data_IF_766692509283
#
_entry.id   IF_766692509283
#
_cell.length_a   1.000
_cell.length_b   1.000
_cell.length_c   1.000
_cell.angle_alpha   90.00
_cell.angle_beta   90.00
_cell.angle_gamma   90.00
#
_symmetry.space_group_name_H-M   'P 1'
#
loop_
_entity.id
_entity.type
_entity.pdbx_description
1 polymer ?
#
# COMPACT_ATOMS: atom_id res chain seq x y z
N UNK A 1 136.40 54.40 2.58
CA UNK A 1 135.30 55.41 3.08
C UNK A 1 134.72 53.94 1.83
N UNK A 2 133.17 53.22 2.07
CA UNK A 2 132.17 53.14 3.95
C UNK A 2 131.28 52.09 3.08
N UNK A 3 131.12 51.21 4.14
CA UNK A 3 130.08 50.12 4.19
C UNK A 3 129.16 49.96 2.81
N UNK A 4 128.75 48.39 2.86
CA UNK A 4 127.52 48.32 3.33
C UNK A 4 127.27 46.27 2.99
N UNK A 5 126.83 46.04 4.33
CA UNK A 5 126.40 44.85 4.27
C UNK A 5 125.29 44.07 3.59
N UNK A 6 125.15 42.84 3.12
CA UNK A 6 124.31 42.30 3.21
C UNK A 6 124.36 40.77 2.72
N UNK A 7 123.93 40.46 4.29
CA UNK A 7 123.81 38.99 4.28
C UNK A 7 122.91 37.69 3.52
N UNK A 8 123.23 37.16 2.60
CA UNK A 8 122.18 36.52 1.85
C UNK A 8 121.96 35.31 2.22
N UNK A 9 121.07 35.40 3.25
CA UNK A 9 120.42 33.73 3.78
C UNK A 9 119.81 33.06 2.76
N UNK A 10 120.47 31.95 2.78
CA UNK A 10 120.07 31.41 1.74
C UNK A 10 119.09 30.07 2.46
N UNK A 11 117.75 30.38 2.35
CA UNK A 11 116.81 29.14 2.45
C UNK A 11 117.10 28.01 1.91
N UNK A 12 117.46 27.49 2.08
CA UNK A 12 117.63 26.01 1.24
C UNK A 12 115.93 25.19 1.70
N UNK A 13 115.00 25.02 0.88
CA UNK A 13 113.93 24.45 0.71
C UNK A 13 113.95 22.97 0.80
N UNK A 14 114.52 22.25 2.31
CA UNK A 14 114.10 20.91 2.04
C UNK A 14 112.53 20.25 1.96
N UNK A 15 112.58 19.83 0.63
CA UNK A 15 111.54 18.67 0.65
C UNK A 15 112.12 16.98 0.79
N UNK A 16 111.40 17.09 2.04
CA UNK A 16 112.00 15.78 2.22
C UNK A 16 110.93 14.88 1.44
N UNK A 17 111.86 13.50 1.03
CA UNK A 17 111.23 12.70 0.42
C UNK A 17 110.02 12.05 0.95
N UNK A 18 108.47 11.78 0.31
CA UNK A 18 108.07 11.12 0.96
C UNK A 18 108.13 9.94 1.30
N UNK A 19 108.65 9.30 2.12
CA UNK A 19 108.58 8.06 2.46
C UNK A 19 107.56 7.25 2.24
N UNK A 20 106.71 6.21 1.25
CA UNK A 20 105.81 5.50 1.48
C UNK A 20 105.97 4.71 2.70
N UNK A 21 105.19 5.15 3.59
CA UNK A 21 104.59 3.84 4.99
C UNK A 21 104.12 2.93 4.79
N UNK A 22 104.23 1.85 4.60
CA UNK A 22 103.59 0.89 3.91
C UNK A 22 102.91 0.36 5.17
N UNK A 23 102.18 0.87 5.74
CA UNK A 23 100.91 -0.14 6.66
C UNK A 23 100.08 -0.77 6.54
N UNK A 24 99.97 -1.68 6.95
CA UNK A 24 99.10 -2.62 6.84
C UNK A 24 97.67 -2.04 6.24
N UNK A 25 96.74 -2.01 4.83
CA UNK A 25 95.53 -1.47 4.90
C UNK A 25 94.55 -2.18 5.88
N UNK A 26 94.10 -0.70 6.40
CA UNK A 26 92.62 -1.47 7.24
C UNK A 26 92.19 -2.71 6.22
N UNK A 27 91.47 -3.78 6.94
CA UNK A 27 90.91 -4.60 6.36
C UNK A 27 89.02 -4.32 5.71
N UNK A 28 88.76 -3.29 6.57
CA UNK A 28 87.31 -2.06 5.66
C UNK A 28 87.87 -1.28 4.18
N UNK A 29 89.27 -1.04 4.30
CA UNK A 29 89.91 -0.54 3.28
C UNK A 29 89.62 -1.36 2.13
N UNK A 30 90.35 -2.58 2.16
CA UNK A 30 90.59 -3.35 1.43
C UNK A 30 89.26 -4.04 0.83
N UNK A 31 88.12 -4.54 1.55
CA UNK A 31 87.34 -4.95 1.16
C UNK A 31 86.27 -3.38 0.50
N UNK A 32 86.41 -2.35 1.10
CA UNK A 32 86.00 -1.46 -0.29
C UNK A 32 86.40 -1.41 -1.21
N UNK A 33 87.96 -1.27 -1.46
CA UNK A 33 88.56 -1.40 -2.95
C UNK A 33 88.12 -2.42 -3.90
N UNK A 34 88.10 -3.82 -3.13
CA UNK A 34 87.64 -4.71 -3.93
C UNK A 34 86.08 -4.77 -4.05
N UNK A 35 84.94 -4.15 -2.80
CA UNK A 35 83.80 -4.14 -3.41
C UNK A 35 83.96 -3.21 -4.79
N UNK A 36 84.63 -2.29 -4.93
CA UNK A 36 84.64 -0.95 -5.87
C UNK A 36 85.25 -2.06 -7.45
N UNK A 37 86.36 -2.51 -7.15
CA UNK A 37 86.75 -3.13 -8.26
C UNK A 37 85.67 -4.58 -8.95
N UNK A 38 85.10 -4.91 -7.68
CA UNK A 38 83.75 -5.41 -8.61
C UNK A 38 82.45 -5.78 -9.05
N UNK A 39 82.17 -4.52 -8.75
CA UNK A 39 81.56 -3.31 -9.26
C UNK A 39 81.84 -2.95 -10.69
N UNK A 40 82.91 -2.41 -10.77
CA UNK A 40 83.25 -2.01 -11.82
C UNK A 40 83.74 -3.19 -13.53
N UNK A 41 83.90 -4.33 -12.50
CA UNK A 41 84.19 -5.65 -13.68
C UNK A 41 82.41 -6.09 -13.91
N UNK A 42 81.93 -5.95 -13.11
CA UNK A 42 80.38 -6.35 -13.69
C UNK A 42 79.76 -4.80 -14.54
N UNK A 43 80.24 -3.94 -14.03
CA UNK A 43 79.90 -3.14 -15.25
C UNK A 43 80.68 -3.04 -16.64
N UNK A 44 81.81 -3.47 -16.77
CA UNK A 44 82.21 -4.06 -17.72
C UNK A 44 81.87 -4.77 -18.76
N UNK A 45 82.00 -6.04 -17.82
CA UNK A 45 80.93 -6.92 -18.56
C UNK A 45 79.59 -6.71 -19.01
N UNK A 46 79.07 -5.92 -19.10
CA UNK A 46 77.95 -5.55 -19.63
C UNK A 46 78.25 -4.19 -20.75
N UNK A 47 79.38 -3.31 -20.72
CA UNK A 47 79.52 -2.30 -21.31
C UNK A 47 80.28 -2.69 -22.83
N UNK A 48 81.26 -3.94 -22.75
CA UNK A 48 81.89 -4.31 -23.69
C UNK A 48 81.45 -5.66 -24.34
N UNK A 49 80.40 -5.97 -23.65
CA UNK A 49 79.52 -6.99 -25.03
C UNK A 49 78.64 -6.64 -25.58
N UNK A 50 78.82 -6.34 -26.94
CA UNK A 50 78.13 -5.42 -27.95
C UNK A 50 76.46 -5.90 -28.05
N UNK A 51 76.86 -7.48 -27.33
CA UNK A 51 74.94 -8.23 -28.33
C UNK A 51 74.33 -7.76 -26.95
N UNK A 52 74.93 -7.70 -25.58
CA UNK A 52 74.22 -7.59 -24.57
C UNK A 52 73.90 -5.84 -24.12
N UNK A 53 74.89 -5.14 -24.96
CA UNK A 53 74.61 -3.44 -25.06
C UNK A 53 73.42 -3.42 -25.98
N UNK A 54 73.18 -4.04 -27.37
CA UNK A 54 71.79 -4.00 -28.46
C UNK A 54 70.73 -4.26 -28.11
N UNK A 55 70.50 -5.40 -27.61
CA UNK A 55 69.34 -6.54 -27.20
C UNK A 55 69.27 -7.62 -25.94
N UNK A 56 70.34 -6.76 -24.68
CA UNK A 56 70.38 -7.83 -23.33
C UNK A 56 69.11 -7.25 -22.61
N UNK A 57 68.39 -8.48 -22.38
CA UNK A 57 67.29 -8.64 -21.72
C UNK A 57 67.35 -9.91 -20.57
N UNK A 58 66.88 -9.69 -19.47
CA UNK A 58 66.69 -10.31 -18.28
C UNK A 58 65.54 -11.69 -18.53
N UNK A 59 65.70 -12.61 -18.95
CA UNK A 59 64.79 -13.36 -19.57
C UNK A 59 64.37 -14.23 -18.30
N UNK A 60 64.98 -14.30 -17.07
CA UNK A 60 64.68 -14.87 -16.11
C UNK A 60 63.43 -14.45 -15.45
N UNK A 61 64.07 -12.61 -15.26
CA UNK A 61 63.04 -12.06 -14.41
C UNK A 61 61.75 -11.60 -15.09
N UNK A 62 61.48 -11.71 -16.55
CA UNK A 62 60.70 -11.51 -17.32
C UNK A 62 59.37 -12.83 -17.36
N UNK A 63 60.11 -13.78 -17.09
CA UNK A 63 59.49 -15.33 -16.89
C UNK A 63 58.74 -15.46 -15.59
N UNK A 64 59.56 -14.62 -14.37
CA UNK A 64 58.87 -14.82 -12.99
C UNK A 64 57.21 -13.43 -13.42
N UNK A 65 57.54 -12.60 -13.76
CA UNK A 65 56.82 -11.47 -14.28
C UNK A 65 55.34 -12.28 -14.55
N UNK A 66 55.56 -13.44 -16.29
CA UNK A 66 54.70 -13.42 -16.56
C UNK A 66 53.91 -14.88 -15.59
N UNK A 67 54.69 -15.59 -14.59
CA UNK A 67 53.96 -16.33 -14.13
C UNK A 67 53.31 -15.70 -12.66
N UNK A 68 54.30 -14.83 -11.94
CA UNK A 68 53.32 -14.05 -11.30
C UNK A 68 51.92 -13.27 -11.59
N UNK A 69 51.71 -12.89 -13.12
CA UNK A 69 50.82 -12.52 -13.76
C UNK A 69 49.80 -13.50 -13.83
N UNK A 70 50.23 -14.56 -14.61
CA UNK A 70 49.19 -15.80 -14.12
C UNK A 70 48.43 -16.53 -13.13
N UNK A 71 49.48 -16.40 -12.02
CA UNK A 71 48.95 -16.40 -10.67
C UNK A 71 48.31 -15.38 -10.16
N UNK A 72 47.75 -14.40 -10.04
CA UNK A 72 47.02 -13.23 -10.25
C UNK A 72 46.13 -13.49 -10.96
N UNK A 73 45.77 -13.29 -12.10
CA UNK A 73 44.94 -13.91 -13.47
C UNK A 73 44.19 -15.12 -12.72
N UNK A 74 44.71 -16.20 -12.17
CA UNK A 74 43.76 -17.77 -12.06
C UNK A 74 43.35 -17.04 -10.53
N UNK A 75 43.92 -16.54 -9.27
CA UNK A 75 43.33 -16.27 -7.94
C UNK A 75 42.10 -14.79 -8.51
N UNK A 76 42.00 -14.05 -9.66
CA UNK A 76 40.71 -13.15 -9.92
C UNK A 76 39.58 -14.09 -10.51
N UNK A 77 40.20 -15.09 -11.54
CA UNK A 77 39.15 -15.94 -11.78
C UNK A 77 38.33 -16.42 -10.72
N UNK A 78 39.13 -17.56 -9.73
CA UNK A 78 38.67 -18.41 -8.91
C UNK A 78 37.93 -17.09 -8.08
N UNK A 79 38.11 -16.02 -7.49
CA UNK A 79 37.27 -15.08 -7.07
C UNK A 79 35.66 -14.79 -7.73
N UNK A 80 36.18 -14.28 -8.84
CA UNK A 80 34.90 -14.03 -9.89
C UNK A 80 33.83 -16.06 -9.53
N UNK A 81 34.33 -16.88 -10.12
CA UNK A 81 33.69 -18.14 -9.94
C UNK A 81 33.19 -18.20 -8.54
N UNK A 82 33.98 -17.92 -7.52
CA UNK A 82 33.08 -17.81 -6.22
C UNK A 82 31.98 -16.83 -5.78
N UNK A 83 32.10 -15.75 -6.65
CA UNK A 83 31.09 -14.82 -6.41
C UNK A 83 29.92 -15.16 -7.38
N UNK A 84 30.28 -15.60 -8.39
CA UNK A 84 29.30 -15.95 -9.04
C UNK A 84 28.13 -17.13 -8.87
N UNK A 85 28.78 -18.10 -8.14
CA UNK A 85 28.26 -18.90 -7.15
C UNK A 85 27.20 -18.40 -6.37
N UNK A 86 27.84 -17.65 -5.51
CA UNK A 86 27.16 -17.23 -4.30
C UNK A 86 25.75 -16.05 -5.07
N UNK A 87 26.32 -15.41 -5.82
CA UNK A 87 25.13 -14.68 -6.79
C UNK A 87 23.93 -15.38 -7.34
N UNK A 88 24.54 -16.76 -8.00
CA UNK A 88 22.62 -17.66 -8.16
C UNK A 88 22.08 -18.04 -7.17
N UNK A 89 22.98 -18.29 -5.71
CA UNK A 89 22.31 -18.88 -4.47
C UNK A 89 21.63 -17.49 -3.85
N UNK A 90 22.14 -16.40 -4.03
CA UNK A 90 20.82 -15.29 -3.57
C UNK A 90 19.84 -14.40 -4.63
N UNK A 91 20.14 -15.03 -5.91
CA UNK A 91 18.66 -14.93 -6.86
C UNK A 91 18.10 -16.16 -6.19
N UNK A 92 18.35 -17.22 -6.48
CA UNK A 92 17.17 -18.08 -6.05
C UNK A 92 16.60 -17.89 -4.55
N UNK A 93 17.44 -17.36 -3.29
CA UNK A 93 16.44 -17.05 -1.73
C UNK A 93 15.67 -16.25 -2.37
N UNK A 94 16.29 -14.93 -3.05
CA UNK A 94 15.22 -13.55 -3.22
C UNK A 94 13.82 -14.22 -4.06
N UNK A 95 13.86 -15.10 -5.36
CA UNK A 95 12.82 -15.49 -5.63
C UNK A 95 11.71 -16.09 -4.88
N UNK A 96 12.34 -17.19 -4.07
CA UNK A 96 12.14 -17.76 -2.98
C UNK A 96 11.22 -17.47 -1.96
N UNK A 97 11.42 -16.33 -1.48
CA UNK A 97 10.64 -14.92 -0.72
C UNK A 97 9.94 -14.40 -1.56
N UNK A 98 10.16 -13.75 -2.64
CA UNK A 98 9.17 -13.25 -3.72
C UNK A 98 7.79 -13.85 -3.78
N UNK A 99 8.14 -15.02 -4.05
CA UNK A 99 6.73 -16.32 -4.05
C UNK A 99 6.34 -16.30 -2.84
N UNK A 100 7.05 -16.25 -1.90
CA UNK A 100 6.44 -16.31 -0.47
C UNK A 100 5.32 -15.28 -0.06
N UNK A 101 5.99 -14.01 -0.09
CA UNK A 101 5.23 -12.92 0.00
C UNK A 101 4.44 -12.73 -1.08
N UNK A 102 4.40 -12.87 -1.79
CA UNK A 102 3.12 -13.29 -3.06
C UNK A 102 1.84 -13.73 -2.59
N UNK A 103 1.96 -15.07 -1.83
CA UNK A 103 1.18 -16.07 -1.69
C UNK A 103 0.89 -15.95 -0.22
N UNK A 104 1.41 -14.96 0.27
CA UNK A 104 1.01 -14.50 1.90
C UNK A 104 0.38 -13.12 1.62
N UNK A 105 0.34 -12.24 0.49
CA UNK A 105 -0.55 -10.82 0.43
C UNK A 105 -2.28 -11.56 -0.53
N UNK A 106 -1.75 -12.67 -1.32
CA UNK A 106 -2.91 -13.18 -1.68
C UNK A 106 -3.90 -13.95 -0.53
N UNK A 107 -3.48 -14.71 0.49
CA UNK A 107 -4.17 -15.21 1.67
C UNK A 107 -4.90 -14.59 2.22
N UNK A 108 -4.13 -13.12 2.46
CA UNK A 108 -4.74 -12.02 3.20
C UNK A 108 -5.74 -11.67 2.64
N UNK A 109 -5.46 -11.22 1.38
CA UNK A 109 -6.42 -10.42 0.79
C UNK A 109 -7.86 -11.22 0.50
N UNK A 110 -7.62 -12.18 0.10
CA UNK A 110 -8.58 -13.79 0.03
C UNK A 110 -9.39 -13.51 1.41
N UNK A 111 -8.78 -13.51 2.67
CA UNK A 111 -10.03 -13.21 4.03
C UNK A 111 -9.97 -12.22 4.48
N UNK A 112 -9.54 -11.23 3.94
CA UNK A 112 -10.64 -9.60 3.77
C UNK A 112 -11.57 -9.89 2.50
N UNK A 113 -11.29 -10.55 1.64
CA UNK A 113 -12.75 -10.52 0.84
C UNK A 113 -14.20 -11.11 1.64
N UNK A 114 -13.33 -12.75 2.02
CA UNK A 114 -14.20 -13.55 3.07
C UNK A 114 -14.98 -12.89 3.84
N UNK A 115 -14.69 -12.42 4.37
CA UNK A 115 -14.57 -11.01 5.84
C UNK A 115 -15.51 -10.50 5.18
N UNK A 116 -15.10 -9.40 4.15
CA UNK A 116 -16.44 -8.58 3.42
C UNK A 116 -17.71 -9.16 3.35
N UNK A 117 -17.78 -10.41 2.48
CA UNK A 117 -18.92 -11.44 1.74
C UNK A 117 -19.71 -12.26 2.59
N UNK A 118 -18.80 -11.72 4.39
CA UNK A 118 -19.65 -12.91 5.16
C UNK A 118 -20.29 -12.13 6.07
N UNK A 119 -19.51 -10.44 6.65
CA UNK A 119 -19.53 -9.71 7.89
C UNK A 119 -20.18 -8.54 7.53
N UNK A 120 -20.13 -8.10 5.77
CA UNK A 120 -20.11 -6.79 5.39
C UNK A 120 -21.39 -6.62 4.56
N UNK A 121 -22.06 -7.56 4.43
CA UNK A 121 -23.58 -7.63 3.38
C UNK A 121 -24.55 -6.72 3.74
N UNK A 122 -24.46 -5.94 2.33
CA UNK A 122 -25.33 -4.78 2.49
C UNK A 122 -26.64 -5.43 3.19
N UNK A 123 -27.07 -6.71 2.95
CA UNK A 123 -28.36 -7.10 3.71
C UNK A 123 -28.30 -7.51 5.44
N UNK A 124 -27.04 -7.61 5.46
CA UNK A 124 -27.10 -7.48 6.95
C UNK A 124 -26.87 -5.69 7.93
N UNK A 125 -26.44 -4.90 7.22
CA UNK A 125 -26.61 -3.68 7.80
C UNK A 125 -27.63 -3.18 8.27
N UNK A 126 -27.80 -2.76 9.49
CA UNK A 126 -28.82 -2.38 10.45
C UNK A 126 -29.65 -1.33 9.74
N UNK A 127 -29.48 -0.24 8.86
CA UNK A 127 -30.63 0.40 7.79
C UNK A 127 -30.89 -0.30 6.88
N UNK A 128 -30.52 -1.47 6.11
CA UNK A 128 -30.81 -1.86 5.38
C UNK A 128 -32.30 -1.80 4.87
N UNK A 129 -32.91 -2.03 6.38
CA UNK A 129 -34.73 -1.85 5.65
C UNK A 129 -34.95 -0.71 4.99
N UNK A 130 -34.02 0.71 5.33
CA UNK A 130 -34.54 1.86 5.00
C UNK A 130 -33.96 1.98 3.14
N UNK A 131 -33.14 0.80 3.09
CA UNK A 131 -32.88 0.71 1.33
C UNK A 131 -33.03 -0.17 0.54
N UNK A 132 -33.82 -0.59 1.24
CA UNK A 132 -34.21 -1.83 0.14
C UNK A 132 -35.48 -1.60 -0.83
N UNK A 133 -35.21 -1.45 -2.15
CA UNK A 133 -35.71 -1.11 -3.48
C UNK A 133 -37.10 -2.01 -2.74
N UNK A 134 -37.68 -3.00 -2.27
CA UNK A 134 -38.55 -3.61 -2.27
C UNK A 134 -39.02 -3.05 -0.62
N UNK A 135 -38.71 -1.97 -0.19
CA UNK A 135 -39.49 -1.39 0.86
C UNK A 135 -40.98 -1.35 0.47
N UNK A 136 -41.57 -0.63 -0.65
CA UNK A 136 -42.43 -0.32 -0.72
C UNK A 136 -43.52 -1.52 -1.07
N UNK A 137 -43.13 -2.71 -1.04
CA UNK A 137 -44.14 -3.68 -1.56
C UNK A 137 -43.87 -4.23 -0.93
N UNK A 138 -43.24 -4.54 0.81
CA UNK A 138 -43.04 -4.71 2.00
C UNK A 138 -44.09 -4.24 3.08
N UNK A 139 -44.07 -2.81 2.48
CA UNK A 139 -45.11 -1.89 3.50
C UNK A 139 -46.11 -2.28 3.74
N UNK A 140 -46.84 -2.89 5.07
CA UNK A 140 -48.12 -2.78 4.84
C UNK A 140 -49.03 -1.48 4.57
N UNK A 141 -49.83 -1.51 3.90
CA UNK A 141 -51.11 -0.54 3.54
C UNK A 141 -51.62 0.13 4.69
N UNK A 142 -50.92 1.26 5.22
CA UNK A 142 -51.10 1.78 6.26
C UNK A 142 -52.83 1.74 7.21
N UNK A 143 -53.43 1.34 6.39
CA UNK A 143 -55.03 0.75 7.14
C UNK A 143 -55.18 -0.42 6.23
N UNK A 144 -54.97 -2.18 6.73
CA UNK A 144 -55.46 -3.13 6.42
C UNK A 144 -57.05 -2.87 5.99
N UNK A 145 -58.16 -2.43 7.00
CA UNK A 145 -59.39 -2.22 6.60
C UNK A 145 -60.15 -1.17 7.55
N UNK A 146 -61.26 -0.84 7.71
CA UNK A 146 -61.86 0.16 8.30
C UNK A 146 -62.08 -0.15 9.65
N UNK A 147 -61.07 -1.45 10.71
CA UNK A 147 -61.92 -1.79 12.48
C UNK A 147 -59.57 -1.96 12.19
N UNK A 148 -58.67 -1.85 12.16
CA UNK A 148 -57.69 -1.95 12.57
C UNK A 148 -57.34 -1.28 14.06
N UNK A 149 -57.40 -2.86 14.98
CA UNK A 149 -57.17 -2.16 16.43
C UNK A 149 -55.99 -1.54 16.83
N UNK A 150 -55.00 -1.51 15.81
CA UNK A 150 -53.99 -0.72 15.67
C UNK A 150 -54.18 0.83 15.92
N UNK A 151 -55.04 1.37 15.16
CA UNK A 151 -54.90 2.95 14.62
C UNK A 151 -56.01 3.22 15.91
N UNK A 152 -55.03 3.79 17.02
CA UNK A 152 -55.67 4.63 18.09
C UNK A 152 -55.71 6.16 17.68
N UNK A 153 -56.41 7.11 18.30
CA UNK A 153 -56.77 8.13 18.07
C UNK A 153 -55.32 9.08 17.46
N UNK A 154 -54.43 9.02 18.50
CA UNK A 154 -53.30 9.66 18.19
C UNK A 154 -52.42 9.04 16.55
N UNK A 155 -52.80 8.61 15.90
CA UNK A 155 -52.57 7.73 14.57
C UNK A 155 -53.10 8.64 13.71
N UNK A 156 -54.32 9.29 13.86
CA UNK A 156 -54.87 10.09 13.15
C UNK A 156 -55.18 9.44 11.42
N UNK A 157 -55.31 8.10 11.17
CA UNK A 157 -55.45 7.44 10.18
C UNK A 157 -57.55 7.12 10.19
N UNK A 158 -57.90 7.61 11.14
CA UNK A 158 -59.33 6.84 11.57
C UNK A 158 -59.97 7.96 12.46
N UNK A 159 -60.93 8.81 11.74
CA UNK A 159 -61.81 9.61 12.31
C UNK A 159 -63.16 9.24 12.64
N UNK A 160 -63.52 9.64 14.19
CA UNK A 160 -64.91 9.01 14.68
C UNK A 160 -65.87 10.01 13.81
N UNK A 161 -66.07 10.97 13.63
CA UNK A 161 -66.52 12.21 12.52
C UNK A 161 -66.83 11.50 11.53
N UNK A 162 -65.81 9.91 10.53
CA UNK A 162 -66.27 9.77 9.62
C UNK A 162 -67.45 8.91 9.56
N UNK A 163 -68.79 9.19 9.14
CA UNK A 163 -69.99 8.08 8.96
C UNK A 163 -69.81 7.36 7.92
N UNK A 164 -69.21 6.30 7.41
CA UNK A 164 -69.03 4.82 6.62
C UNK A 164 -70.53 4.44 6.73
N UNK A 165 -71.39 4.78 7.41
CA UNK A 165 -73.02 4.18 7.37
C UNK A 165 -73.82 5.12 6.78
N UNK A 166 -73.11 6.50 6.64
CA UNK A 166 -74.40 7.22 6.52
C UNK A 166 -75.09 7.15 5.12
N UNK A 167 -75.14 6.83 4.07
CA UNK A 167 -75.91 6.16 2.89
C UNK A 167 -76.75 4.86 3.54
N UNK A 168 -76.69 4.30 4.50
CA UNK A 168 -77.37 3.23 5.01
C UNK A 168 -78.24 4.01 6.09
N UNK A 169 -77.79 5.02 6.93
CA UNK A 169 -78.43 5.87 7.63
C UNK A 169 -79.72 6.36 7.26
N UNK A 170 -79.32 7.28 6.13
CA UNK A 170 -79.81 7.71 4.71
C UNK A 170 -81.28 6.88 4.46
N UNK A 171 -80.58 6.01 3.56
CA UNK A 171 -81.77 5.10 3.42
C UNK A 171 -82.61 4.80 4.58
N UNK A 172 -82.51 4.11 5.70
CA UNK A 172 -83.19 4.53 6.74
C UNK A 172 -84.53 5.01 7.23
N UNK A 173 -84.12 6.39 7.07
CA UNK A 173 -84.50 7.89 7.45
C UNK A 173 -85.46 8.09 6.02
N UNK A 174 -85.08 7.62 5.19
CA UNK A 174 -85.68 7.89 3.95
C UNK A 174 -87.34 6.69 4.26
N UNK A 175 -86.93 5.61 4.43
CA UNK A 175 -87.76 5.01 4.37
C UNK A 175 -88.80 5.04 5.86
N UNK A 176 -88.14 5.49 6.33
CA UNK A 176 -89.00 5.43 8.29
C UNK A 176 -90.47 6.81 7.77
N UNK A 177 -89.60 7.83 6.62
CA UNK A 177 -90.41 8.83 6.45
C UNK A 177 -91.60 8.22 5.75
N UNK A 178 -91.11 7.83 4.77
CA UNK A 178 -92.30 6.91 3.62
C UNK A 178 -93.12 6.34 4.56
N UNK A 179 -92.94 5.14 5.27
CA UNK A 179 -94.23 4.58 6.27
C UNK A 179 -94.80 5.85 6.78
N UNK A 180 -94.46 6.46 7.83
CA UNK A 180 -95.09 7.30 8.88
C UNK A 180 -95.74 8.34 7.84
N UNK A 181 -95.76 8.71 6.54
CA UNK A 181 -96.69 9.48 5.88
C UNK A 181 -97.77 8.39 5.12
N UNK A 182 -96.70 7.66 4.93
CA UNK A 182 -98.55 6.70 3.91
C UNK A 182 -99.64 6.01 5.68
N UNK A 183 -99.44 6.02 7.12
CA UNK A 183 -100.01 5.87 7.76
C UNK A 183 -101.00 7.01 8.36
N UNK A 184 -100.26 8.32 7.70
CA UNK A 184 -101.30 9.61 7.88
C UNK A 184 -101.91 9.44 7.02
N UNK A 185 -101.71 9.35 5.71
CA UNK A 185 -102.59 9.07 4.54
C UNK A 185 -103.86 8.30 4.67
N UNK A 186 -103.30 7.11 5.46
CA UNK A 186 -104.61 5.97 5.60
C UNK A 186 -105.52 6.35 6.81
N UNK A 187 -104.94 7.29 7.89
CA UNK A 187 -105.57 7.13 9.02
C UNK A 187 -106.55 8.52 8.81
N UNK A 188 -105.66 9.52 7.83
CA UNK A 188 -107.21 10.77 7.73
C UNK A 188 -107.72 10.12 6.41
N UNK A 189 -107.32 8.80 5.20
CA UNK A 189 -108.36 8.10 4.84
C UNK A 189 -109.71 7.79 5.39
N UNK A 190 -109.46 6.81 6.71
CA UNK A 190 -110.33 6.17 7.86
C UNK A 190 -111.16 7.78 8.29
N UNK A 191 -110.37 8.76 8.99
CA UNK A 191 -111.26 9.85 9.65
C UNK A 191 -112.35 10.18 8.19
N UNK A 192 -112.09 10.74 6.99
CA UNK A 192 -112.70 11.23 6.09
C UNK A 192 -113.75 9.89 5.41
N UNK A 193 -113.82 8.45 5.67
CA UNK A 193 -114.51 7.81 5.38
C UNK A 193 -115.63 7.67 6.54
N UNK A 194 -115.15 7.27 7.75
CA UNK A 194 -116.12 7.90 9.31
C UNK A 194 -117.05 8.98 8.87
N UNK A 195 -116.54 10.07 8.91
CA UNK A 195 -117.27 11.29 8.13
C UNK A 195 -118.02 11.49 7.97
N UNK A 196 -117.87 10.43 5.97
CA UNK A 196 -118.96 10.21 5.48
C UNK A 196 -120.20 9.40 5.63
N UNK A 197 -119.81 8.51 6.71
CA UNK A 197 -120.83 7.33 7.10
C UNK A 197 -121.39 8.29 7.89
N UNK A 198 -121.32 9.04 9.18
CA UNK A 198 -121.64 9.81 9.92
C UNK A 198 -122.81 11.10 9.36
N UNK A 199 -122.12 11.77 8.60
CA UNK A 199 -122.62 12.59 7.33
C UNK A 199 -123.81 11.98 6.69
N UNK A 200 -124.04 10.23 6.94
CA UNK A 200 -125.16 9.57 6.38
C UNK A 200 -125.76 9.20 6.44
N UNK A 201 -126.69 9.66 7.87
CA UNK A 201 -127.72 9.56 8.64
C UNK A 201 -129.13 10.21 7.60
N UNK A 202 -130.01 9.89 6.93
CA UNK A 202 -131.14 10.75 6.64
C UNK A 202 -131.96 11.32 8.13
N UNK A 203 -132.02 12.65 8.24
CA UNK A 203 -132.55 12.66 9.49
C UNK A 203 -134.14 11.85 9.30
N UNK A 204 -134.64 11.30 10.25
CA UNK A 204 -135.65 10.91 10.86
C UNK A 204 -136.69 12.40 11.02
N UNK A 205 -137.65 12.76 10.88
CA UNK A 205 -138.69 13.69 11.15
C UNK A 205 -139.32 13.56 12.54
N UNK A 206 -138.94 14.55 13.15
CA UNK A 206 -139.96 14.21 14.76
C UNK A 206 -141.30 14.65 14.48
N UNK A 207 -141.55 13.78 15.49
CA UNK A 207 -143.17 13.53 15.17
C UNK A 207 -143.65 13.65 17.00
N UNK A 208 -144.24 14.92 17.02
CA UNK A 208 -144.81 15.30 18.33
C UNK A 208 -146.36 14.06 18.06
N UNK A 209 -146.82 14.11 19.55
CA UNK A 209 -148.30 13.20 19.46
C UNK A 209 -148.16 11.94 20.03
#
# INVERSE_FOLDING_TARGET
MGNFARLKTSQRDFRLPMFKLDFPSDPKEVAAIEARRNREKERQSRFFNVRNRVIGVDVEALNNQVEERKLREADEWNKEQAYGTSQVHYDLVAQMLEKEESERSRRLARKVQEYRDQKQQVKTSNEFDFWDPDQLWKEFPGQPGDSDPCCGPSSLQCFSGEDLDRATCLRMQQEQFRCSLNSQMQEKQQAKAEEKYTGKQPGFPDSET
#
